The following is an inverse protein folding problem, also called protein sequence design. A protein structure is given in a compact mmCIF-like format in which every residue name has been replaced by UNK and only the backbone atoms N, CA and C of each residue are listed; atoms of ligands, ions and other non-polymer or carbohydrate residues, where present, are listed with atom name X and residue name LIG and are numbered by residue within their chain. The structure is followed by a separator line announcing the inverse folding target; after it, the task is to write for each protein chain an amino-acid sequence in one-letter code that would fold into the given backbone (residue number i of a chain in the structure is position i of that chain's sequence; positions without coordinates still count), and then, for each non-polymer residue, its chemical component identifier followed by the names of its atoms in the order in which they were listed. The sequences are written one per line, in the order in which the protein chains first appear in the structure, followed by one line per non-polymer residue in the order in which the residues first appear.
data_IF_677718871280
#
_entry.id   IF_677718871280
#
_cell.length_a   1.000
_cell.length_b   1.000
_cell.length_c   1.000
_cell.angle_alpha   90.00
_cell.angle_beta   90.00
_cell.angle_gamma   90.00
#
_symmetry.space_group_name_H-M   'P 1'
#
loop_
_entity.id
_entity.type
_entity.pdbx_description
1 polymer ?
#
# COMPACT_ATOMS: atom_id res chain seq x y z
N UNK A 1 37.51 19.65 6.58
CA UNK A 1 36.91 20.71 5.84
C UNK A 1 36.51 21.97 6.40
N UNK A 2 37.79 22.46 6.95
CA UNK A 2 37.65 24.05 7.40
C UNK A 2 39.26 25.04 6.74
N UNK A 3 39.31 24.76 5.64
CA UNK A 3 40.31 25.62 4.87
C UNK A 3 39.88 26.81 4.38
N UNK A 4 38.85 27.26 3.95
CA UNK A 4 38.57 28.30 2.74
C UNK A 4 37.05 28.63 3.09
N UNK A 5 36.91 29.59 4.02
CA UNK A 5 35.56 29.62 4.17
C UNK A 5 34.53 30.72 3.65
N UNK A 6 35.75 31.58 2.51
CA UNK A 6 34.93 32.29 1.26
C UNK A 6 34.91 32.28 0.06
N UNK A 7 35.18 30.48 -0.46
CA UNK A 7 35.14 30.25 -1.78
C UNK A 7 33.53 29.54 -1.95
N UNK A 8 32.74 29.12 -0.87
CA UNK A 8 31.25 28.65 -1.06
C UNK A 8 30.66 29.32 -0.34
N UNK A 9 29.38 29.41 -0.96
CA UNK A 9 27.82 29.52 -0.38
C UNK A 9 27.68 28.42 0.83
N UNK A 10 27.44 28.57 2.13
CA UNK A 10 26.99 27.91 3.21
C UNK A 10 25.50 27.33 2.92
N UNK A 11 25.78 26.90 1.82
CA UNK A 11 24.40 25.75 1.45
C UNK A 11 24.74 24.89 0.31
N UNK A 12 24.11 23.29 0.56
CA UNK A 12 24.27 22.32 -0.49
C UNK A 12 23.56 21.91 -1.25
N UNK A 13 23.27 22.01 -2.34
CA UNK A 13 22.40 21.63 -3.19
C UNK A 13 21.86 20.72 -3.95
N UNK A 14 21.20 19.94 -3.28
CA UNK A 14 19.86 18.62 -3.41
C UNK A 14 19.83 17.55 -1.63
N UNK A 15 20.77 18.12 -0.69
CA UNK A 15 20.65 17.84 0.90
C UNK A 15 19.03 17.87 0.94
N UNK A 16 18.64 19.03 1.11
CA UNK A 16 16.95 19.06 1.64
C UNK A 16 16.07 19.35 0.75
N UNK A 17 16.53 19.90 -1.17
CA UNK A 17 15.43 20.02 -1.50
C UNK A 17 14.84 18.67 -2.13
N UNK A 18 13.28 19.01 -2.45
CA UNK A 18 12.63 17.80 -2.75
C UNK A 18 12.83 16.69 -1.55
N UNK A 19 13.04 17.13 -0.49
CA UNK A 19 13.34 15.31 0.79
C UNK A 19 14.82 15.16 0.60
N UNK A 20 15.69 15.61 -0.13
CA UNK A 20 16.71 14.65 -0.48
C UNK A 20 16.97 13.96 -1.45
N UNK A 21 18.10 14.80 -2.85
CA UNK A 21 18.94 13.92 -3.94
C UNK A 21 20.13 13.12 -3.63
N UNK A 22 19.98 12.17 -4.29
CA UNK A 22 21.36 11.53 -4.44
C UNK A 22 22.57 12.24 -5.25
N UNK A 23 21.99 13.69 -5.36
CA UNK A 23 23.89 14.12 -5.83
C UNK A 23 23.65 15.47 -4.66
N UNK A 24 24.72 16.37 -5.01
CA UNK A 24 25.59 17.33 -4.39
C UNK A 24 26.23 18.14 -5.19
N UNK A 25 25.72 19.34 -5.08
CA UNK A 25 26.36 20.83 -5.31
C UNK A 25 26.99 21.52 -4.58
N UNK A 26 28.27 22.17 -4.57
CA UNK A 26 28.38 23.07 -3.79
C UNK A 26 29.00 24.17 -5.52
N UNK A 27 28.91 25.74 -4.88
CA UNK A 27 29.15 26.91 -5.56
C UNK A 27 29.30 27.53 -4.97
N UNK A 28 30.16 29.18 -5.48
CA UNK A 28 30.70 30.15 -5.07
C UNK A 28 29.58 31.00 -4.92
N UNK A 29 28.85 30.98 -5.69
CA UNK A 29 27.54 31.75 -6.15
C UNK A 29 26.30 31.14 -5.98
N UNK A 30 25.56 32.13 -5.81
CA UNK A 30 23.87 31.29 -5.48
C UNK A 30 23.23 30.50 -6.75
N UNK A 31 23.04 29.49 -6.52
CA UNK A 31 22.14 28.70 -7.52
C UNK A 31 21.56 29.09 -8.43
N UNK A 32 20.74 29.76 -8.40
CA UNK A 32 19.75 31.05 -8.79
C UNK A 32 20.10 31.09 -9.91
N UNK A 33 22.03 32.07 -9.95
CA UNK A 33 22.22 32.45 -10.92
C UNK A 33 23.12 31.96 -11.93
N UNK A 34 23.55 30.62 -11.61
CA UNK A 34 23.50 29.60 -12.42
C UNK A 34 22.42 28.27 -13.04
N UNK A 35 21.40 29.07 -12.71
CA UNK A 35 20.00 27.95 -13.32
C UNK A 35 19.38 27.25 -13.01
N UNK A 36 19.28 27.34 -11.37
CA UNK A 36 18.86 26.53 -10.33
C UNK A 36 17.82 27.13 -9.73
N UNK A 37 16.73 26.14 -9.96
CA UNK A 37 15.45 26.38 -9.32
C UNK A 37 15.82 26.11 -7.95
N UNK A 38 14.91 27.66 -7.16
CA UNK A 38 14.70 27.22 -5.74
C UNK A 38 13.48 26.06 -5.75
N UNK A 39 14.24 24.98 -5.00
CA UNK A 39 12.68 24.01 -4.85
C UNK A 39 12.56 24.08 -3.24
N UNK A 40 11.40 23.70 -3.09
CA UNK A 40 10.31 23.29 -1.56
C UNK A 40 11.33 22.56 -0.91
N UNK A 41 11.73 22.69 0.54
CA UNK A 41 12.23 21.25 1.33
C UNK A 41 11.52 20.05 1.45
N UNK A 42 10.09 19.97 0.74
CA UNK A 42 8.65 19.16 1.11
C UNK A 42 9.21 18.28 0.27
N UNK A 43 8.88 16.57 0.49
CA UNK A 43 9.30 15.61 -0.14
C UNK A 43 8.16 15.69 -1.21
N UNK A 44 7.60 15.86 -3.14
CA UNK A 44 6.46 15.58 -3.15
C UNK A 44 6.36 14.26 -3.19
N UNK A 45 7.03 13.12 -3.18
CA UNK A 45 6.32 11.88 -2.82
C UNK A 45 5.38 11.24 -1.72
N UNK A 46 5.15 12.30 -0.91
CA UNK A 46 4.53 11.91 0.45
C UNK A 46 2.77 11.49 0.22
N UNK A 47 2.18 11.46 -0.65
CA UNK A 47 1.21 11.19 -1.64
C UNK A 47 0.84 9.72 -1.84
N UNK A 48 1.91 8.82 -1.90
CA UNK A 48 1.57 7.58 -2.47
C UNK A 48 1.80 6.24 -1.22
N UNK A 49 2.05 6.76 -0.32
CA UNK A 49 2.53 6.06 1.21
C UNK A 49 0.96 5.53 1.64
N UNK A 50 0.20 6.78 1.71
CA UNK A 50 -1.14 6.38 1.66
C UNK A 50 -2.43 5.67 1.30
N UNK A 51 -2.14 5.66 -0.01
CA UNK A 51 -2.78 4.35 -1.16
C UNK A 51 -1.96 3.13 -0.66
N UNK A 52 -1.04 3.12 -0.48
CA UNK A 52 -0.84 1.23 -0.13
C UNK A 52 -1.65 0.91 1.15
N UNK A 53 -1.89 1.62 2.40
CA UNK A 53 -2.86 1.02 3.66
C UNK A 53 -3.88 1.00 2.86
N UNK A 54 -4.64 1.80 2.38
CA UNK A 54 -6.04 2.03 1.82
C UNK A 54 -6.51 0.37 1.68
N UNK A 55 -5.46 0.21 0.20
CA UNK A 55 -6.30 -0.72 -0.03
C UNK A 55 -5.97 -2.27 0.46
N UNK A 56 -5.10 -2.56 1.22
CA UNK A 56 -4.85 -3.26 1.78
C UNK A 56 -5.66 -3.69 3.00
N UNK A 57 -6.01 -2.65 4.04
CA UNK A 57 -6.94 -2.85 5.11
C UNK A 57 -8.25 -3.17 4.67
N UNK A 58 -8.79 -3.13 3.47
CA UNK A 58 -9.84 -3.52 2.62
C UNK A 58 -10.48 -5.10 2.41
N UNK A 59 -9.16 -5.91 2.20
CA UNK A 59 -9.16 -6.56 1.69
C UNK A 59 -9.43 -8.02 2.76
N UNK A 60 -9.70 -7.64 4.14
CA UNK A 60 -10.88 -8.66 5.52
C UNK A 60 -11.94 -8.38 5.03
N UNK A 61 -12.95 -7.43 4.49
CA UNK A 61 -14.09 -7.51 3.89
C UNK A 61 -14.96 -8.68 3.61
N UNK A 62 -13.60 -8.95 2.03
CA UNK A 62 -14.08 -9.66 1.22
C UNK A 62 -14.25 -11.49 1.67
N UNK A 63 -12.82 -11.57 2.51
CA UNK A 63 -12.98 -12.93 3.13
C UNK A 63 -13.57 -12.98 4.35
N UNK A 64 -14.12 -12.23 4.92
CA UNK A 64 -15.53 -12.49 6.08
C UNK A 64 -16.57 -13.21 5.54
N UNK A 65 -17.04 -12.48 3.97
CA UNK A 65 -18.14 -12.28 3.30
C UNK A 65 -17.94 -13.62 2.86
N UNK A 66 -17.05 -14.29 2.09
CA UNK A 66 -17.03 -15.57 1.44
C UNK A 66 -17.09 -16.99 2.50
N UNK A 67 -16.34 -16.24 3.99
CA UNK A 67 -16.33 -17.15 5.30
C UNK A 67 -17.60 -17.87 5.25
N UNK A 68 -18.29 -16.42 5.28
CA UNK A 68 -19.77 -16.48 6.67
C UNK A 68 -20.73 -17.42 5.29
N UNK A 69 -20.33 -17.19 3.47
CA UNK A 69 -21.49 -17.48 2.76
C UNK A 69 -20.87 -19.09 2.43
N UNK A 70 -19.40 -19.92 2.44
CA UNK A 70 -19.46 -20.62 2.54
C UNK A 70 -19.73 -21.84 3.76
N UNK A 71 -19.64 -21.33 5.06
CA UNK A 71 -20.73 -22.03 6.50
C UNK A 71 -22.08 -22.55 5.83
N UNK A 72 -22.68 -20.92 5.21
CA UNK A 72 -24.00 -21.22 5.06
C UNK A 72 -24.22 -22.02 4.26
N UNK A 73 -23.73 -21.71 2.93
CA UNK A 73 -23.87 -22.91 1.72
C UNK A 73 -23.70 -24.46 2.33
N UNK A 74 -22.68 -24.80 3.30
CA UNK A 74 -22.34 -25.86 3.30
C UNK A 74 -23.47 -26.62 4.45
N UNK A 75 -23.61 -25.89 5.26
CA UNK A 75 -24.81 -26.42 6.46
C UNK A 75 -26.40 -26.70 5.86
N UNK A 76 -26.61 -25.14 4.59
CA UNK A 76 -27.87 -26.33 3.67
C UNK A 76 -27.91 -27.34 3.03
N UNK A 77 -26.68 -27.51 2.22
CA UNK A 77 -26.69 -28.67 1.45
C UNK A 77 -26.62 -29.71 2.33
N UNK A 78 -26.22 -30.05 3.48
CA UNK A 78 -26.20 -30.93 5.18
C UNK A 78 -28.04 -31.41 4.99
N UNK A 79 -28.47 -29.87 4.95
CA UNK A 79 -30.26 -30.44 5.35
C UNK A 79 -30.56 -31.11 3.93
N UNK A 80 -30.31 -30.86 3.01
CA UNK A 80 -31.21 -31.36 1.75
C UNK A 80 -30.53 -32.74 1.52
N UNK A 81 -28.76 -33.04 1.72
CA UNK A 81 -28.71 -34.38 1.67
C UNK A 81 -29.52 -35.59 3.05
N UNK A 82 -29.88 -34.76 4.22
CA UNK A 82 -30.54 -35.89 5.09
C UNK A 82 -32.03 -35.46 4.65
N UNK A 83 -32.67 -35.17 3.75
CA UNK A 83 -34.19 -34.78 3.78
C UNK A 83 -34.62 -35.85 2.76
N UNK A 84 -33.50 -36.05 1.68
CA UNK A 84 -33.37 -37.20 0.89
C UNK A 84 -32.74 -39.05 1.17
N UNK A 85 -32.25 -38.99 2.30
CA UNK A 85 -32.03 -39.82 2.46
C UNK A 85 -32.77 -40.99 3.41
N UNK A 86 -33.93 -39.58 4.02
CA UNK A 86 -35.27 -40.51 4.75
C UNK A 86 -36.18 -41.28 4.03
N UNK A 87 -36.08 -40.30 2.81
CA UNK A 87 -36.92 -41.04 1.66
C UNK A 87 -36.64 -42.13 0.93
N UNK A 88 -35.35 -42.22 0.71
CA UNK A 88 -35.28 -43.27 0.72
C UNK A 88 -35.24 -44.44 1.37
N UNK A 89 -35.12 -44.51 2.67
CA UNK A 89 -35.26 -45.68 3.73
C UNK A 89 -36.60 -46.20 3.74
N UNK A 90 -37.79 -45.93 3.03
CA UNK A 90 -39.12 -45.72 3.28
C UNK A 90 -39.79 -46.83 2.71
N UNK A 91 -38.98 -47.34 1.39
CA UNK A 91 -39.57 -47.90 -0.04
C UNK A 91 -38.76 -49.55 0.85
N UNK A 92 -39.85 -50.49 1.00
CA UNK A 92 -39.03 -51.92 1.35
C UNK A 92 -39.09 -52.38 -0.49
N UNK A 93 -38.03 -52.81 -0.20
CA UNK A 93 -37.60 -53.62 -1.58
C UNK A 93 -38.71 -55.13 -1.78
N UNK A 94 -39.75 -54.81 -2.57
CA UNK A 94 -40.71 -55.56 -2.36
C UNK A 94 -40.24 -57.13 -3.10
N UNK A 95 -40.57 -58.02 -2.23
CA UNK A 95 -40.25 -59.60 -3.21
C UNK A 95 -41.43 -59.58 -3.69
#
# INVERSE_FOLDING_TARGET
MASEPGKYINHVYGKNEIGGTSWMYLSSVAFEKVGFLKMPTKPIPQTSETIQHTMFSYLWSPILLYGVLSVVLHRNHKKSDKHGKNDKKDHPKGD
#
